data_IF_122343938610
#
_entry.id   IF_122343938610
#
_cell.length_a   1.000
_cell.length_b   1.000
_cell.length_c   1.000
_cell.angle_alpha   90.00
_cell.angle_beta   90.00
_cell.angle_gamma   90.00
#
_symmetry.space_group_name_H-M   'P 1'
#
loop_
_entity.id
_entity.type
_entity.pdbx_description
1 polymer ?
#
# COMPACT_ATOMS: atom_id res chain seq x y z
N UNK A 1 8.35 -8.05 36.22
CA UNK A 1 6.98 -7.92 35.74
C UNK A 1 7.73 -6.88 34.66
N UNK A 2 7.84 -7.07 33.52
CA UNK A 2 8.50 -6.25 32.28
C UNK A 2 7.07 -5.76 31.62
N UNK A 3 7.27 -3.88 32.56
CA UNK A 3 6.64 -3.27 31.47
C UNK A 3 6.68 -3.34 30.22
N UNK A 4 6.58 -3.84 28.95
CA UNK A 4 6.70 -3.71 27.95
C UNK A 4 5.82 -2.15 27.85
N UNK A 5 6.91 -0.84 27.97
CA UNK A 5 5.68 0.28 27.92
C UNK A 5 5.57 -0.23 25.84
N UNK A 6 4.38 0.35 25.33
CA UNK A 6 4.45 0.31 24.01
C UNK A 6 5.01 1.59 23.39
N UNK A 7 6.13 1.49 23.01
CA UNK A 7 7.28 2.72 21.88
C UNK A 7 6.27 2.81 20.96
N UNK A 8 5.17 2.60 20.46
CA UNK A 8 5.14 2.90 19.29
C UNK A 8 3.51 3.82 19.80
N UNK A 9 3.43 5.06 19.15
CA UNK A 9 1.68 5.45 18.67
C UNK A 9 1.64 5.04 17.10
N UNK A 10 0.17 4.37 17.70
CA UNK A 10 -0.89 3.70 16.78
C UNK A 10 -2.35 4.75 16.82
N UNK A 11 -2.23 4.55 15.41
CA UNK A 11 -3.65 5.13 14.95
C UNK A 11 -4.06 4.46 13.93
N UNK A 12 -5.49 5.04 13.04
CA UNK A 12 -5.54 4.83 11.40
C UNK A 12 -6.18 6.28 10.51
N UNK A 13 -6.73 6.38 10.13
CA UNK A 13 -7.03 7.37 8.79
C UNK A 13 -6.67 8.68 9.37
N UNK A 14 -7.26 9.17 11.23
CA UNK A 14 -6.91 10.35 11.57
C UNK A 14 -5.36 10.78 11.37
N UNK A 15 -4.78 9.78 12.20
CA UNK A 15 -3.45 9.82 12.17
C UNK A 15 -2.71 9.58 10.76
N UNK A 16 -2.69 9.28 9.77
CA UNK A 16 -2.68 9.46 8.44
C UNK A 16 -2.96 11.14 8.10
N UNK A 17 -4.00 11.25 7.96
CA UNK A 17 -4.45 12.92 7.78
C UNK A 17 -3.60 14.29 8.85
N UNK A 18 -2.98 13.31 9.52
CA UNK A 18 -2.36 14.42 10.17
C UNK A 18 -0.59 14.58 10.17
N UNK A 19 -0.21 13.56 9.71
CA UNK A 19 1.33 13.30 8.65
C UNK A 19 1.71 13.49 7.64
N UNK A 20 2.95 14.10 7.31
CA UNK A 20 3.02 13.90 5.60
C UNK A 20 3.52 12.24 5.56
N UNK A 21 3.12 12.04 4.22
CA UNK A 21 2.70 10.87 3.38
C UNK A 21 2.79 11.17 2.00
N UNK A 22 3.93 10.08 1.53
CA UNK A 22 4.43 10.41 0.34
C UNK A 22 3.53 10.11 -0.77
N UNK A 23 3.50 11.00 -1.85
CA UNK A 23 2.36 10.50 -3.01
C UNK A 23 2.95 9.41 -4.40
N UNK A 24 2.83 7.81 -3.44
CA UNK A 24 2.98 7.16 -4.14
C UNK A 24 1.60 6.32 -4.97
N UNK A 25 1.83 6.06 -6.35
CA UNK A 25 0.82 5.73 -7.46
C UNK A 25 1.30 4.75 -7.97
N UNK A 26 0.51 3.96 -8.85
CA UNK A 26 1.14 2.87 -9.67
C UNK A 26 1.05 2.61 -10.89
N UNK A 27 2.31 3.16 -12.23
CA UNK A 27 1.69 3.29 -13.03
C UNK A 27 1.61 2.74 -14.17
N UNK A 28 1.25 1.55 -14.18
CA UNK A 28 0.64 0.76 -14.87
C UNK A 28 -0.63 0.48 -14.51
N UNK A 29 -1.24 1.21 -13.41
CA UNK A 29 -2.84 0.53 -12.60
C UNK A 29 -3.75 1.69 -14.17
N UNK A 30 -4.58 0.51 -14.40
CA UNK A 30 -5.75 1.30 -15.19
C UNK A 30 -6.77 1.89 -14.06
N UNK A 31 -6.45 1.16 -12.96
CA UNK A 31 -7.81 1.09 -12.09
C UNK A 31 -7.10 0.91 -10.54
N UNK A 32 -7.11 2.02 -9.17
CA UNK A 32 -7.12 1.76 -7.82
C UNK A 32 -8.10 2.40 -7.34
N UNK A 33 -8.35 0.88 -6.22
CA UNK A 33 -9.61 1.20 -5.40
C UNK A 33 -8.98 1.23 -3.96
N UNK A 34 -9.36 2.26 -2.98
CA UNK A 34 -8.96 2.18 -1.68
C UNK A 34 -10.27 1.53 -0.79
N UNK A 35 -10.08 0.92 0.09
CA UNK A 35 -11.37 0.21 1.17
C UNK A 35 -11.54 0.52 1.97
N UNK A 36 -12.39 1.56 2.11
CA UNK A 36 -13.19 2.79 3.05
C UNK A 36 -14.45 1.77 3.37
N UNK A 37 -14.96 1.02 3.08
CA UNK A 37 -16.10 0.02 3.86
C UNK A 37 -16.10 -1.67 4.68
N UNK A 38 -16.90 -1.51 5.74
CA UNK A 38 -17.28 -0.42 6.15
C UNK A 38 -16.43 0.78 7.29
N UNK A 39 -15.04 0.52 7.61
CA UNK A 39 -14.31 1.45 7.39
C UNK A 39 -12.54 1.28 6.80
N UNK A 40 -12.07 2.52 6.65
CA UNK A 40 -10.81 3.09 6.37
C UNK A 40 -9.60 1.73 6.54
N UNK A 41 -9.08 0.70 6.22
CA UNK A 41 -8.59 -0.20 5.99
C UNK A 41 -6.91 0.34 6.27
N UNK A 42 -6.51 0.97 7.24
CA UNK A 42 -5.84 2.24 7.18
C UNK A 42 -4.70 1.66 8.51
N UNK A 43 -4.10 1.68 8.57
CA UNK A 43 -2.72 1.90 9.86
C UNK A 43 -1.78 2.40 10.16
N UNK A 44 -1.57 3.35 11.18
CA UNK A 44 -0.43 3.54 11.10
C UNK A 44 0.51 3.50 12.44
N UNK A 45 1.44 3.13 12.38
CA UNK A 45 2.48 3.17 13.79
C UNK A 45 3.92 4.14 13.27
N UNK A 46 3.93 5.14 14.56
CA UNK A 46 5.41 6.20 14.67
C UNK A 46 5.63 5.09 16.18
N UNK A 47 7.37 4.62 15.47
CA UNK A 47 8.12 3.92 17.03
C UNK A 47 8.86 5.35 17.41
N UNK A 48 9.83 5.39 18.68
CA UNK A 48 10.02 6.51 19.17
C UNK A 48 11.26 7.14 18.37
N UNK A 49 11.97 6.33 17.78
CA UNK A 49 13.18 6.05 16.83
C UNK A 49 12.26 6.88 15.39
N UNK A 50 11.68 7.50 15.44
CA UNK A 50 10.87 8.26 14.17
C UNK A 50 10.44 7.14 12.91
N UNK A 51 11.03 6.04 13.21
CA UNK A 51 10.30 5.14 12.16
C UNK A 51 8.57 5.32 11.75
N UNK A 52 8.16 5.60 10.36
CA UNK A 52 6.88 5.52 10.58
C UNK A 52 6.36 4.13 9.47
N UNK A 53 5.28 3.23 9.70
CA UNK A 53 4.92 2.22 9.50
C UNK A 53 3.55 2.90 8.55
N UNK A 54 3.20 3.20 7.65
CA UNK A 54 2.04 3.22 6.98
C UNK A 54 1.59 2.25 6.37
N UNK A 55 0.82 1.21 6.50
CA UNK A 55 -0.13 0.20 5.77
C UNK A 55 -1.67 0.39 5.53
N UNK A 56 -1.91 -0.01 4.19
CA UNK A 56 -3.17 0.39 3.88
C UNK A 56 -3.75 -0.59 2.76
N UNK A 57 -4.81 -1.16 2.57
CA UNK A 57 -5.42 -2.17 1.62
C UNK A 57 -5.91 -1.48 0.53
N UNK A 58 -5.08 -1.81 -0.55
CA UNK A 58 -5.81 -1.26 -1.97
C UNK A 58 -5.93 -2.37 -3.01
N UNK A 59 -6.92 -2.24 -4.03
CA UNK A 59 -7.13 -3.65 -4.97
C UNK A 59 -6.56 -2.27 -6.01
N UNK A 60 -5.87 -2.83 -6.70
CA UNK A 60 -5.01 -2.02 -8.62
C UNK A 60 -5.55 -3.33 -9.63
N UNK A 61 -6.05 -2.96 -10.20
CA UNK A 61 -6.03 -3.06 -11.61
C UNK A 61 -5.20 -3.07 -12.61
N UNK A 62 -3.87 -4.24 -12.81
CA UNK A 62 -2.86 -3.26 -13.42
C UNK A 62 -2.83 -3.60 -15.27
N UNK A 63 -2.44 -2.96 -15.91
CA UNK A 63 -1.62 -3.40 -16.84
C UNK A 63 -0.81 -4.42 -17.42
N UNK A 64 -1.44 -5.56 -17.87
CA UNK A 64 0.08 -6.82 -17.88
C UNK A 64 -0.01 -6.75 -19.50
N UNK A 65 0.92 -6.88 -20.02
CA UNK A 65 0.87 -7.57 -21.79
C UNK A 65 1.23 -8.47 -21.91
N UNK A 66 0.03 -9.47 -22.57
CA UNK A 66 0.39 -11.02 -22.65
C UNK A 66 1.15 -11.34 -24.00
N UNK A 67 1.61 -12.43 -24.24
CA UNK A 67 2.61 -13.11 -25.02
C UNK A 67 1.68 -14.71 -25.25
N UNK A 68 0.18 -14.93 -26.35
CA UNK A 68 0.08 -15.92 -26.46
C UNK A 68 0.59 -16.53 -27.26
N UNK A 69 1.82 -16.50 -27.38
CA UNK A 69 2.40 -17.84 -28.44
C UNK A 69 2.00 -19.04 -28.70
N UNK A 70 2.44 -19.70 -27.13
CA UNK A 70 2.03 -20.79 -26.60
C UNK A 70 0.20 -21.21 -25.95
N UNK A 71 -0.78 -20.80 -26.39
CA UNK A 71 -2.18 -20.76 -25.51
C UNK A 71 -2.33 -22.00 -25.92
N UNK A 72 -2.69 -22.93 -24.59
CA UNK A 72 -2.89 -22.63 -23.42
C UNK A 72 -1.94 -22.69 -21.92
N UNK A 73 -0.41 -23.12 -22.41
CA UNK A 73 0.60 -23.89 -22.04
C UNK A 73 1.71 -22.35 -21.79
N UNK A 74 1.18 -21.05 -22.02
CA UNK A 74 2.42 -19.77 -22.19
C UNK A 74 2.42 -19.27 -20.31
N UNK A 75 3.41 -18.55 -20.05
CA UNK A 75 3.69 -18.47 -19.03
C UNK A 75 4.03 -16.44 -19.76
N UNK A 76 3.38 -16.12 -18.44
CA UNK A 76 3.00 -14.43 -18.38
C UNK A 76 4.03 -13.75 -17.36
N UNK A 77 4.69 -13.00 -17.39
CA UNK A 77 5.33 -12.13 -16.29
C UNK A 77 4.76 -10.71 -16.41
N UNK A 78 3.99 -10.48 -15.31
CA UNK A 78 3.34 -9.09 -14.90
C UNK A 78 4.22 -8.10 -14.37
N UNK A 79 4.46 -6.74 -14.37
CA UNK A 79 5.22 -6.20 -13.74
C UNK A 79 4.57 -5.24 -12.91
N UNK A 80 4.65 -5.34 -11.35
CA UNK A 80 4.15 -4.04 -10.87
C UNK A 80 4.87 -3.05 -10.60
N UNK A 81 4.67 -1.79 -11.22
CA UNK A 81 5.35 -0.50 -11.08
C UNK A 81 4.73 0.60 -10.20
N UNK A 82 5.90 1.22 -9.09
CA UNK A 82 5.51 1.62 -7.84
C UNK A 82 6.26 2.44 -8.07
N UNK A 83 5.68 3.69 -8.26
CA UNK A 83 6.39 5.35 -8.07
C UNK A 83 5.74 6.07 -7.40
N UNK A 84 6.83 7.48 -6.98
CA UNK A 84 5.95 8.83 -6.14
C UNK A 84 6.39 10.24 -7.18
N UNK A 85 5.45 11.04 -7.28
CA UNK A 85 5.42 11.81 -7.42
C UNK A 85 6.36 13.11 -6.93
N UNK A 86 7.17 13.39 -7.23
CA UNK A 86 8.18 14.92 -6.63
C UNK A 86 8.44 15.55 -7.76
#
# INVERSE_FOLDING_TARGET
MTWVMEDRLTGGEELMKAIWTPDTFFVNALNVRMHNEPNPQVSVKINRDGEVLLSQRLTASIKCPQHLETFSCDTQTCMLEIESCN
#
